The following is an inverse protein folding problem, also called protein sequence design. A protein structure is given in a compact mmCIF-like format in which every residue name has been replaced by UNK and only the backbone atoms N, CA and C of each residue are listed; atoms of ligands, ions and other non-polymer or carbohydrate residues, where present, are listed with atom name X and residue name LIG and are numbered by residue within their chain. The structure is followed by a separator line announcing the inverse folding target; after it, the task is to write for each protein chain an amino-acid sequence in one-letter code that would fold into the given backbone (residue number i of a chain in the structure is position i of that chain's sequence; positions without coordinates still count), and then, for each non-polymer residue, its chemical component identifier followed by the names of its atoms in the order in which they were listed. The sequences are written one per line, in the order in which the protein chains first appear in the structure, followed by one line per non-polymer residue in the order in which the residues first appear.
data_IF_855369506387
#
_entry.id   IF_855369506387
#
_cell.length_a   1.000
_cell.length_b   1.000
_cell.length_c   1.000
_cell.angle_alpha   90.00
_cell.angle_beta   90.00
_cell.angle_gamma   90.00
#
_symmetry.space_group_name_H-M   'P 1'
#
loop_
_entity.id
_entity.type
_entity.pdbx_description
1 polymer ?
#
# COMPACT_ATOMS: atom_id res chain seq x y z
N UNK A 1 7.01 15.42 -19.51
CA UNK A 1 7.11 16.36 -18.23
C UNK A 1 5.75 16.95 -18.13
N UNK A 2 5.91 18.08 -18.82
CA UNK A 2 5.26 19.27 -18.72
C UNK A 2 3.86 18.56 -19.16
N UNK A 3 3.16 17.73 -19.92
CA UNK A 3 2.05 17.10 -19.88
C UNK A 3 1.29 16.46 -19.46
N UNK A 4 2.58 15.31 -18.21
CA UNK A 4 1.87 14.50 -16.97
C UNK A 4 1.93 15.61 -15.94
N UNK A 5 2.43 16.61 -15.66
CA UNK A 5 2.35 17.77 -14.21
C UNK A 5 1.11 18.27 -14.94
N UNK A 6 0.56 18.76 -15.83
CA UNK A 6 -0.46 19.43 -16.24
C UNK A 6 -1.61 18.32 -16.13
N UNK A 7 -1.71 17.45 -16.50
CA UNK A 7 -3.01 16.39 -16.31
C UNK A 7 -2.70 15.93 -14.83
N UNK A 8 -2.01 16.30 -13.90
CA UNK A 8 -1.83 16.02 -12.61
C UNK A 8 -2.46 16.92 -12.27
N UNK A 9 -2.28 18.33 -12.35
CA UNK A 9 -2.82 19.15 -11.66
C UNK A 9 -4.11 19.38 -12.36
N UNK A 10 -4.78 19.12 -12.62
CA UNK A 10 -6.22 19.36 -12.91
C UNK A 10 -7.03 17.68 -12.25
N UNK A 11 -6.33 17.19 -11.53
CA UNK A 11 -7.20 16.17 -10.70
C UNK A 11 -7.59 16.69 -9.35
N UNK A 12 -9.15 17.19 -9.69
CA UNK A 12 -9.53 17.79 -8.33
C UNK A 12 -9.69 16.72 -7.02
N UNK A 13 -9.41 17.20 -6.62
CA UNK A 13 -9.67 16.34 -4.66
C UNK A 13 -10.84 16.32 -4.59
N UNK A 14 -11.30 15.18 -4.62
CA UNK A 14 -12.93 14.70 -4.16
C UNK A 14 -12.62 14.54 -2.93
N UNK A 15 -14.06 15.07 -2.14
CA UNK A 15 -14.27 15.01 -0.97
C UNK A 15 -15.15 13.78 -0.50
N UNK A 16 -14.86 13.18 1.19
CA UNK A 16 -15.10 11.72 1.14
C UNK A 16 -17.24 11.90 1.42
N UNK A 17 -17.34 10.68 1.47
CA UNK A 17 -18.51 11.05 1.29
C UNK A 17 -19.09 11.11 3.09
N UNK A 18 -18.46 10.78 4.14
CA UNK A 18 -19.06 11.07 5.75
C UNK A 18 -18.60 12.65 5.81
N UNK A 19 -17.93 13.25 4.74
CA UNK A 19 -17.84 14.93 5.55
C UNK A 19 -18.96 15.56 4.49
N UNK A 20 -19.46 14.99 2.84
CA UNK A 20 -20.16 15.19 1.92
C UNK A 20 -21.66 15.16 3.02
N UNK A 21 -21.69 13.89 4.21
CA UNK A 21 -22.81 14.15 4.82
C UNK A 21 -22.99 14.58 5.99
N UNK A 22 -21.98 15.15 6.43
CA UNK A 22 -21.72 16.08 7.71
C UNK A 22 -21.96 17.22 6.94
N UNK A 23 -21.89 17.69 5.97
CA UNK A 23 -22.19 19.56 5.32
C UNK A 23 -23.45 19.06 5.11
N UNK A 24 -24.62 18.17 5.20
CA UNK A 24 -25.72 17.82 4.52
C UNK A 24 -26.85 17.85 5.98
N UNK A 25 -25.75 17.27 6.75
CA UNK A 25 -26.51 17.44 8.15
C UNK A 25 -26.80 18.59 8.88
N UNK A 26 -25.53 19.32 8.57
CA UNK A 26 -25.18 20.57 9.30
C UNK A 26 -26.23 21.36 8.97
N UNK A 27 -26.20 21.69 7.33
CA UNK A 27 -27.52 22.65 6.87
C UNK A 27 -28.81 22.18 6.89
N UNK A 28 -29.36 20.70 7.23
CA UNK A 28 -30.57 20.62 7.60
C UNK A 28 -31.01 20.98 8.78
N UNK A 29 -29.63 20.73 9.92
CA UNK A 29 -29.91 21.15 11.46
C UNK A 29 -29.84 22.84 11.13
N UNK A 30 -29.13 23.36 10.94
CA UNK A 30 -29.12 24.80 10.60
C UNK A 30 -30.51 25.32 10.42
N UNK A 31 -31.41 25.03 8.88
CA UNK A 31 -32.61 25.30 8.61
C UNK A 31 -33.66 24.97 9.42
N UNK A 32 -33.52 23.92 10.51
CA UNK A 32 -34.54 23.45 11.24
C UNK A 32 -34.37 24.54 12.87
N UNK A 33 -33.34 24.95 12.98
CA UNK A 33 -32.85 25.77 13.99
C UNK A 33 -33.74 27.02 14.31
N UNK A 34 -33.14 27.30 12.74
CA UNK A 34 -33.45 28.88 12.39
C UNK A 34 -35.12 29.35 12.27
N UNK A 35 -35.90 27.85 11.35
CA UNK A 35 -37.48 27.73 11.52
C UNK A 35 -37.70 27.87 13.06
N UNK A 36 -37.35 27.03 13.44
CA UNK A 36 -37.50 27.13 14.99
C UNK A 36 -37.82 28.43 15.49
N UNK A 37 -36.61 28.94 15.76
CA UNK A 37 -35.99 29.96 16.40
C UNK A 37 -37.21 30.82 15.62
N UNK A 38 -37.57 31.34 14.18
CA UNK A 38 -38.84 32.30 13.39
C UNK A 38 -40.15 31.78 14.21
N UNK A 39 -40.42 30.59 14.60
CA UNK A 39 -41.21 30.09 14.91
C UNK A 39 -41.73 30.69 16.34
N UNK A 40 -40.73 30.31 17.57
CA UNK A 40 -40.77 30.63 18.79
C UNK A 40 -40.70 32.13 18.83
N UNK A 41 -39.87 33.22 18.16
CA UNK A 41 -39.88 34.57 17.94
C UNK A 41 -41.44 34.97 17.93
N UNK A 42 -41.92 34.81 16.96
CA UNK A 42 -43.50 34.69 15.84
C UNK A 42 -44.41 34.19 17.11
N UNK A 43 -44.60 33.03 17.78
CA UNK A 43 -45.53 32.80 18.50
C UNK A 43 -45.63 33.97 20.05
N UNK A 44 -43.56 33.73 20.93
CA UNK A 44 -43.61 34.84 21.89
C UNK A 44 -44.17 36.35 21.58
N UNK A 45 -43.69 36.61 20.54
CA UNK A 45 -44.39 38.57 20.29
C UNK A 45 -45.88 38.45 20.12
N UNK A 46 -46.23 37.68 18.81
CA UNK A 46 -47.84 37.87 18.82
C UNK A 46 -48.91 37.36 20.05
N UNK A 47 -48.24 36.21 20.21
CA UNK A 47 -49.35 35.57 21.54
C UNK A 47 -48.41 35.71 22.61
N UNK A 48 -47.45 35.81 23.43
CA UNK A 48 -46.97 35.48 24.43
C UNK A 48 -46.78 37.20 24.72
N UNK A 49 -47.18 37.90 24.03
CA UNK A 49 -46.62 39.66 24.27
C UNK A 49 -45.60 40.27 25.09
N UNK A 50 -44.38 39.27 24.76
CA UNK A 50 -43.40 39.70 25.38
C UNK A 50 -42.64 40.97 24.67
N UNK A 51 -41.36 41.58 25.69
CA UNK A 51 -41.01 42.21 25.26
C UNK A 51 -39.58 41.52 23.74
N UNK A 52 -39.74 42.28 22.85
CA UNK A 52 -38.49 41.39 21.65
C UNK A 52 -37.45 41.13 21.88
N UNK A 53 -36.92 42.80 22.83
CA UNK A 53 -35.21 42.53 23.23
C UNK A 53 -35.29 40.63 24.15
N UNK A 54 -36.22 40.47 25.16
CA UNK A 54 -35.72 39.39 26.03
C UNK A 54 -36.04 38.29 25.15
N UNK A 55 -37.02 37.89 24.12
CA UNK A 55 -37.32 37.02 23.22
C UNK A 55 -36.15 36.91 22.31
N UNK A 56 -35.99 38.18 21.69
CA UNK A 56 -34.87 37.63 20.71
C UNK A 56 -33.34 37.29 21.44
N UNK A 57 -33.49 37.63 22.33
CA UNK A 57 -32.36 37.19 23.60
C UNK A 57 -31.92 35.60 23.58
N UNK A 58 -33.18 35.33 24.23
CA UNK A 58 -33.78 33.94 24.69
C UNK A 58 -33.29 32.94 23.42
N UNK A 59 -34.05 33.23 22.05
CA UNK A 59 -34.47 32.27 20.84
C UNK A 59 -32.82 32.80 20.31
N UNK A 60 -32.06 33.07 20.17
CA UNK A 60 -30.10 33.15 20.11
C UNK A 60 -29.80 32.79 21.10
N UNK A 61 -30.16 32.70 22.25
CA UNK A 61 -29.05 31.67 23.17
C UNK A 61 -29.51 30.15 22.73
N UNK A 62 -31.08 29.92 22.43
CA UNK A 62 -31.50 28.26 22.12
C UNK A 62 -30.63 28.14 20.99
N UNK A 63 -30.56 28.86 19.70
CA UNK A 63 -29.49 28.50 18.48
C UNK A 63 -28.54 28.24 18.88
N UNK A 64 -27.75 28.79 19.58
CA UNK A 64 -26.34 28.81 19.93
C UNK A 64 -26.15 26.95 20.06
N UNK A 65 -26.95 27.12 21.58
CA UNK A 65 -26.73 25.95 22.39
C UNK A 65 -27.39 24.62 21.55
N UNK A 66 -28.56 24.82 20.43
CA UNK A 66 -28.66 23.72 19.53
C UNK A 66 -27.11 23.32 18.25
N UNK A 67 -26.52 24.07 18.44
CA UNK A 67 -25.25 23.80 17.43
C UNK A 67 -24.03 22.90 17.85
N UNK A 68 -23.97 21.62 17.12
CA UNK A 68 -23.66 20.85 17.36
C UNK A 68 -21.95 21.05 17.27
N UNK A 69 -21.17 21.89 17.79
CA UNK A 69 -19.61 22.36 17.93
C UNK A 69 -18.76 21.10 18.65
N UNK A 70 -19.24 20.08 19.06
CA UNK A 70 -18.52 19.12 19.52
C UNK A 70 -18.03 18.17 18.07
N UNK A 71 -19.32 18.07 17.08
CA UNK A 71 -19.53 16.92 16.24
C UNK A 71 -17.77 16.78 15.50
N UNK A 72 -17.43 18.33 14.99
CA UNK A 72 -16.49 18.34 14.06
C UNK A 72 -15.05 17.68 14.94
N UNK A 73 -15.01 17.89 16.12
CA UNK A 73 -13.71 17.36 16.90
C UNK A 73 -14.37 15.84 17.16
N UNK A 74 -15.11 15.50 17.56
CA UNK A 74 -15.30 14.12 17.61
C UNK A 74 -14.29 13.14 16.52
N UNK A 75 -15.07 13.69 15.17
CA UNK A 75 -14.65 13.53 14.05
C UNK A 75 -13.72 13.32 13.89
N UNK A 76 -12.92 14.33 13.98
CA UNK A 76 -11.72 14.51 13.69
C UNK A 76 -10.34 13.63 14.45
N UNK A 77 -10.86 13.43 15.83
CA UNK A 77 -10.12 12.96 17.30
C UNK A 77 -10.71 11.00 16.71
N UNK A 78 -11.42 10.91 16.68
CA UNK A 78 -11.68 9.33 15.70
C UNK A 78 -11.24 9.09 14.31
N UNK A 79 -11.09 9.59 13.58
CA UNK A 79 -10.07 9.94 12.57
C UNK A 79 -8.50 9.59 12.45
N UNK A 80 -8.39 10.57 13.31
CA UNK A 80 -6.97 10.29 13.88
C UNK A 80 -6.47 8.86 14.51
N UNK A 81 -7.35 8.65 15.51
CA UNK A 81 -6.86 6.70 15.76
C UNK A 81 -7.07 6.04 15.37
N UNK A 82 -8.05 5.68 13.64
CA UNK A 82 -8.19 5.39 12.40
C UNK A 82 -6.33 5.26 12.29
N UNK A 83 -6.24 6.87 11.60
CA UNK A 83 -4.61 6.73 11.09
C UNK A 83 -3.79 5.93 11.96
N UNK A 84 -3.69 6.46 13.08
CA UNK A 84 -2.86 5.46 13.94
C UNK A 84 -3.03 3.91 14.37
N UNK A 85 -4.00 3.38 14.38
CA UNK A 85 -3.92 2.10 14.16
C UNK A 85 -3.86 1.55 12.72
N UNK A 86 -3.80 2.46 11.52
CA UNK A 86 -3.24 2.03 10.52
C UNK A 86 -1.58 1.76 10.06
N UNK A 87 -1.13 2.88 10.91
CA UNK A 87 0.23 3.40 10.53
C UNK A 87 1.11 2.19 11.41
N UNK A 88 0.41 1.39 12.71
CA UNK A 88 1.19 0.30 13.12
C UNK A 88 0.78 -1.27 12.56
N UNK A 89 0.21 -0.83 10.82
CA UNK A 89 -0.49 -2.40 10.02
C UNK A 89 0.94 -1.69 8.89
N UNK A 90 2.11 -0.86 8.83
CA UNK A 90 2.35 -0.39 7.89
C UNK A 90 2.10 0.62 6.85
N UNK A 91 0.33 1.06 7.17
CA UNK A 91 -0.25 1.45 6.10
C UNK A 91 -0.25 3.13 6.42
N UNK A 92 0.52 4.22 5.44
CA UNK A 92 0.46 5.41 6.15
C UNK A 92 -0.26 6.39 5.18
N UNK A 93 -1.23 6.84 5.95
CA UNK A 93 -2.21 7.77 6.09
C UNK A 93 -2.08 9.04 5.45
N UNK A 94 -1.67 9.80 4.55
CA UNK A 94 -1.50 11.27 4.04
C UNK A 94 -2.73 12.70 4.43
N UNK A 95 -3.60 11.86 4.55
CA UNK A 95 -5.34 12.89 4.53
C UNK A 95 -6.31 12.09 5.35
N UNK A 96 -6.38 12.93 6.96
CA UNK A 96 -7.42 11.78 7.91
C UNK A 96 -8.78 11.40 6.84
N UNK A 97 -9.38 12.20 6.44
CA UNK A 97 -10.63 11.87 4.98
C UNK A 97 -10.35 10.49 4.65
N UNK A 98 -9.22 10.08 4.55
CA UNK A 98 -8.93 9.06 3.20
C UNK A 98 -9.52 7.60 4.32
N UNK A 99 -9.63 7.48 5.74
CA UNK A 99 -9.31 6.32 6.27
C UNK A 99 -10.79 5.87 6.28
N UNK A 100 -11.72 6.87 5.54
CA UNK A 100 -13.43 6.95 5.40
C UNK A 100 -13.67 5.95 3.62
N UNK A 101 -12.69 6.55 3.32
CA UNK A 101 -12.67 5.80 1.41
C UNK A 101 -12.18 5.00 1.98
N UNK A 102 -10.88 4.22 2.73
CA UNK A 102 -10.44 3.08 2.62
C UNK A 102 -11.67 1.71 3.06
N UNK A 103 -12.57 2.22 3.99
CA UNK A 103 -13.40 1.44 4.81
C UNK A 103 -14.31 1.13 3.76
N UNK A 104 -14.85 1.90 2.38
CA UNK A 104 -15.55 1.77 1.47
C UNK A 104 -15.20 1.58 0.32
N UNK A 105 -13.87 0.86 0.56
CA UNK A 105 -12.58 0.36 -1.41
C UNK A 105 -13.98 -1.04 -1.38
N UNK A 106 -14.40 -1.02 -2.71
CA UNK A 106 -14.92 -1.91 -3.75
C UNK A 106 -13.95 -2.30 -4.82
N UNK A 107 -13.03 -2.06 -5.02
CA UNK A 107 -12.24 -2.04 -6.30
C UNK A 107 -10.73 -1.93 -5.77
N UNK A 108 -9.74 -2.63 -5.87
CA UNK A 108 -8.40 -2.66 -5.55
C UNK A 108 -7.86 -2.56 -7.17
N UNK A 109 -7.32 -1.22 -7.71
CA UNK A 109 -6.35 -1.21 -8.66
C UNK A 109 -4.71 -1.12 -8.25
N UNK A 110 -4.01 -2.95 -8.35
CA UNK A 110 -2.94 -3.04 -7.37
C UNK A 110 -1.64 -2.80 -8.83
N UNK A 111 -0.66 -2.52 -8.70
CA UNK A 111 0.46 -2.82 -9.67
C UNK A 111 1.10 -3.80 -9.44
N UNK A 112 1.53 -4.78 -10.47
CA UNK A 112 1.93 -5.79 -10.56
C UNK A 112 3.51 -5.94 -9.60
N UNK A 113 4.49 -4.99 -10.08
CA UNK A 113 6.07 -5.24 -9.82
C UNK A 113 5.54 -4.11 -8.63
N UNK A 114 7.10 -5.06 -7.63
CA UNK A 114 7.10 -3.99 -6.86
C UNK A 114 5.78 -3.54 -5.39
N UNK A 115 4.68 -4.50 -6.05
CA UNK A 115 3.33 -4.55 -5.13
C UNK A 115 2.89 -5.98 -4.86
N UNK A 116 2.74 -6.62 -5.40
CA UNK A 116 2.24 -8.15 -5.93
C UNK A 116 3.46 -8.92 -5.88
N UNK A 117 4.19 -8.70 -6.25
CA UNK A 117 5.87 -9.23 -6.62
C UNK A 117 7.22 -8.39 -5.54
N UNK A 118 7.81 -9.28 -5.23
CA UNK A 118 8.89 -8.70 -4.63
C UNK A 118 9.99 -7.81 -5.41
N UNK A 119 10.01 -7.67 -6.88
CA UNK A 119 10.58 -7.17 -7.80
C UNK A 119 12.13 -7.99 -7.41
N UNK A 120 11.85 -8.96 -7.74
CA UNK A 120 13.06 -9.90 -7.56
C UNK A 120 13.05 -10.73 -8.36
N UNK A 121 13.81 -10.95 -9.22
CA UNK A 121 13.96 -11.92 -10.51
C UNK A 121 14.20 -13.34 -9.60
N UNK A 122 13.60 -14.50 -10.44
CA UNK A 122 14.03 -15.80 -10.06
C UNK A 122 13.94 -16.51 -11.01
N UNK A 123 14.67 -17.68 -11.25
CA UNK A 123 14.88 -18.99 -12.03
C UNK A 123 13.88 -19.69 -11.43
N UNK A 124 12.63 -19.91 -11.88
CA UNK A 124 11.60 -21.10 -11.41
C UNK A 124 11.78 -22.31 -11.93
N UNK A 125 12.23 -22.29 -13.42
CA UNK A 125 12.79 -23.79 -13.68
C UNK A 125 13.86 -23.97 -14.88
N UNK A 126 14.16 -24.97 -15.28
CA UNK A 126 15.54 -25.49 -16.44
C UNK A 126 14.98 -26.25 -16.96
N UNK A 127 15.04 -26.17 -18.45
CA UNK A 127 15.13 -27.17 -19.34
C UNK A 127 15.78 -27.32 -20.29
N UNK A 128 16.75 -29.00 -20.22
CA UNK A 128 17.26 -29.53 -21.08
C UNK A 128 16.66 -30.55 -22.10
N UNK A 129 17.76 -31.01 -22.65
CA UNK A 129 16.90 -31.55 -24.02
C UNK A 129 16.19 -33.28 -23.56
N UNK A 130 16.26 -33.71 -22.12
CA UNK A 130 15.90 -34.78 -21.86
C UNK A 130 14.44 -34.33 -20.51
N UNK A 131 15.27 -33.27 -19.96
CA UNK A 131 14.38 -33.09 -18.54
C UNK A 131 14.20 -31.70 -18.31
N UNK A 132 12.67 -31.35 -17.68
CA UNK A 132 12.66 -30.35 -17.14
C UNK A 132 12.88 -30.35 -15.59
N UNK A 133 13.64 -29.52 -14.80
CA UNK A 133 13.96 -29.50 -13.48
C UNK A 133 12.80 -28.20 -13.07
N UNK A 134 12.52 -27.92 -11.92
CA UNK A 134 11.96 -26.92 -10.98
C UNK A 134 12.44 -26.32 -9.99
N UNK A 135 13.45 -25.65 -9.53
CA UNK A 135 13.50 -24.51 -8.77
C UNK A 135 13.09 -23.80 -7.80
N UNK A 136 13.64 -24.24 -6.23
CA UNK A 136 12.61 -23.80 -5.14
C UNK A 136 13.42 -22.60 -4.78
N UNK A 137 13.42 -21.90 -3.60
CA UNK A 137 14.02 -20.74 -2.87
C UNK A 137 13.18 -19.26 -3.85
N UNK A 138 13.40 -18.68 -2.90
CA UNK A 138 12.69 -17.20 -3.29
C UNK A 138 13.42 -16.26 -3.36
N UNK A 139 13.34 -15.37 -4.05
CA UNK A 139 14.40 -14.09 -4.59
C UNK A 139 16.14 -13.98 -4.69
N UNK A 140 17.27 -13.98 -4.45
CA UNK A 140 18.36 -13.90 -4.75
C UNK A 140 19.31 -14.43 -3.49
N UNK A 141 18.67 -15.23 -3.02
CA UNK A 141 19.49 -16.29 -1.42
C UNK A 141 19.50 -17.19 -2.85
N UNK A 142 20.93 -17.82 -2.99
CA UNK A 142 21.62 -18.47 -3.11
C UNK A 142 21.28 -20.25 -1.98
N UNK A 143 20.21 -20.25 -1.95
CA UNK A 143 19.44 -21.46 -0.96
C UNK A 143 18.06 -21.77 -1.95
N UNK A 144 18.11 -23.07 -2.04
CA UNK A 144 17.30 -23.85 -2.51
C UNK A 144 17.82 -25.36 -3.22
N UNK A 145 16.24 -25.62 -3.91
CA UNK A 145 16.87 -26.79 -4.39
C UNK A 145 16.46 -27.05 -5.96
N UNK A 146 17.10 -27.92 -6.84
CA UNK A 146 16.74 -28.03 -7.92
C UNK A 146 15.63 -29.55 -7.69
N UNK A 147 14.78 -29.28 -8.49
CA UNK A 147 13.98 -31.26 -8.34
C UNK A 147 13.75 -31.63 -10.13
N UNK A 148 13.86 -32.41 -10.11
CA UNK A 148 13.35 -33.34 -11.36
C UNK A 148 12.24 -33.76 -10.92
N UNK A 149 11.04 -33.73 -11.56
CA UNK A 149 9.54 -34.20 -10.94
C UNK A 149 9.34 -33.81 -9.35
N UNK A 150 9.58 -35.37 -8.62
CA UNK A 150 9.40 -34.82 -7.21
C UNK A 150 10.46 -35.23 -6.31
N UNK A 151 11.31 -35.22 -7.01
CA UNK A 151 12.68 -35.91 -6.65
C UNK A 151 14.01 -34.58 -6.31
N UNK A 152 14.46 -34.33 -5.53
CA UNK A 152 15.86 -33.25 -5.33
C UNK A 152 16.81 -34.21 -7.12
N UNK A 153 17.18 -32.89 -7.45
CA UNK A 153 18.33 -33.70 -8.22
C UNK A 153 19.59 -32.87 -8.10
N UNK A 154 20.37 -33.89 -8.15
CA UNK A 154 21.74 -33.48 -7.63
C UNK A 154 22.55 -33.31 -8.53
N UNK A 155 24.10 -32.35 -8.92
CA UNK A 155 24.44 -32.48 -9.94
C UNK A 155 25.79 -33.59 -10.35
N UNK A 156 25.77 -34.56 -9.28
CA UNK A 156 26.57 -35.62 -9.31
C UNK A 156 25.64 -36.71 -10.17
N UNK A 157 24.16 -37.01 -10.17
CA UNK A 157 23.23 -37.33 -10.84
C UNK A 157 22.83 -36.87 -12.28
N UNK A 158 23.08 -35.39 -12.39
CA UNK A 158 22.37 -34.75 -13.44
C UNK A 158 23.94 -33.82 -13.63
N UNK A 159 24.48 -34.33 -14.40
CA UNK A 159 25.95 -33.88 -15.25
C UNK A 159 25.30 -31.95 -15.66
N UNK A 160 24.47 -32.22 -16.86
CA UNK A 160 23.93 -31.22 -17.30
C UNK A 160 23.63 -29.57 -16.16
N UNK A 161 23.11 -29.69 -14.99
CA UNK A 161 22.79 -28.92 -13.79
C UNK A 161 24.36 -28.25 -13.58
N UNK A 162 25.58 -28.65 -13.36
CA UNK A 162 26.79 -28.20 -13.49
C UNK A 162 26.83 -27.10 -14.72
N UNK A 163 26.63 -27.74 -16.06
CA UNK A 163 26.61 -26.93 -16.98
C UNK A 163 25.97 -25.62 -17.24
N UNK A 164 24.79 -25.65 -16.63
CA UNK A 164 24.00 -24.86 -16.41
C UNK A 164 24.64 -23.57 -15.06
N UNK A 165 25.16 -23.87 -14.07
CA UNK A 165 25.65 -23.40 -13.28
C UNK A 165 27.04 -22.50 -13.62
N UNK A 166 27.48 -23.34 -14.01
CA UNK A 166 28.98 -22.28 -15.08
C UNK A 166 28.47 -21.49 -16.02
N UNK A 167 27.45 -21.74 -16.93
CA UNK A 167 27.23 -21.18 -17.80
C UNK A 167 26.71 -19.58 -17.18
N UNK A 168 25.84 -19.89 -15.94
CA UNK A 168 24.46 -18.55 -15.22
C UNK A 168 25.58 -17.85 -14.39
N UNK A 169 27.36 -18.31 -13.98
CA UNK A 169 27.92 -17.66 -13.11
C UNK A 169 29.13 -17.05 -14.15
N UNK A 170 29.29 -18.02 -15.05
CA UNK A 170 30.75 -17.64 -15.75
C UNK A 170 30.21 -15.85 -16.59
N UNK A 171 29.22 -16.60 -17.58
CA UNK A 171 28.54 -15.20 -18.70
C UNK A 171 27.57 -14.31 -18.03
N UNK A 172 28.16 -13.59 -16.71
CA UNK A 172 27.41 -12.83 -15.76
C UNK A 172 28.55 -11.74 -15.18
N UNK A 173 28.08 -10.78 -15.24
CA UNK A 173 28.30 -9.12 -14.94
C UNK A 173 27.68 -8.97 -13.77
N UNK A 174 27.25 -9.49 -12.84
CA UNK A 174 26.82 -9.10 -12.10
C UNK A 174 26.86 -9.68 -10.35
N UNK A 175 26.42 -9.16 -9.50
CA UNK A 175 27.26 -9.57 -7.93
C UNK A 175 26.19 -9.71 -7.38
N UNK A 176 26.41 -10.59 -6.38
CA UNK A 176 25.60 -11.18 -4.87
C UNK A 176 26.25 -10.80 -3.95
N UNK A 177 25.20 -9.65 -3.01
CA UNK A 177 25.87 -9.37 -1.71
C UNK A 177 24.68 -9.57 -0.22
N UNK A 178 25.04 -10.09 0.43
CA UNK A 178 24.62 -10.68 1.57
C UNK A 178 24.35 -9.32 2.17
N UNK A 179 23.26 -8.74 2.62
CA UNK A 179 23.66 -8.07 4.08
C UNK A 179 22.11 -8.23 4.61
N UNK A 180 22.89 -8.98 6.08
CA UNK A 180 22.37 -9.92 7.24
C UNK A 180 21.70 -11.19 6.38
N UNK A 181 19.79 -10.97 6.66
CA UNK A 181 19.13 -11.66 6.39
C UNK A 181 19.11 -12.00 4.78
N UNK A 182 19.23 -10.52 4.07
CA UNK A 182 18.29 -10.12 2.87
C UNK A 182 19.53 -10.14 1.91
N UNK A 183 19.54 -10.54 0.68
CA UNK A 183 20.07 -10.61 -1.09
C UNK A 183 19.59 -9.78 -1.81
N UNK A 184 21.01 -9.31 -1.95
CA UNK A 184 21.15 -7.65 -3.07
C UNK A 184 21.55 -8.24 -3.93
N UNK A 185 21.47 -7.97 -5.43
CA UNK A 185 22.14 -7.51 -6.94
C UNK A 185 22.74 -6.77 -6.89
N UNK A 186 23.73 -6.29 -7.10
CA UNK A 186 24.72 -5.44 -7.93
C UNK A 186 24.35 -5.56 -9.38
N UNK A 187 23.95 -4.74 -9.86
CA UNK A 187 24.00 -5.55 -11.99
C UNK A 187 23.01 -5.33 -12.04
N UNK A 188 22.17 -6.67 -13.16
CA UNK A 188 20.94 -6.98 -13.97
C UNK A 188 20.46 -8.00 -12.81
N UNK A 189 19.03 -7.82 -12.51
CA UNK A 189 17.97 -8.27 -11.97
C UNK A 189 18.30 -9.81 -12.57
N UNK A 190 18.11 -10.28 -13.73
CA UNK A 190 18.10 -11.41 -14.18
C UNK A 190 19.22 -12.20 -14.46
N UNK A 191 20.46 -11.42 -14.18
CA UNK A 191 21.78 -11.92 -14.39
C UNK A 191 22.08 -12.06 -12.92
N UNK A 192 21.77 -11.57 -11.87
CA UNK A 192 21.32 -11.97 -10.29
C UNK A 192 20.59 -13.27 -9.66
N UNK A 193 19.90 -13.40 -10.50
CA UNK A 193 18.58 -14.66 -10.45
C UNK A 193 19.52 -15.60 -11.01
N UNK A 194 20.01 -15.66 -11.67
CA UNK A 194 21.50 -16.64 -12.53
C UNK A 194 22.27 -17.14 -11.44
N UNK A 195 22.90 -16.26 -10.77
CA UNK A 195 24.01 -16.46 -10.60
C UNK A 195 23.51 -16.95 -9.14
N UNK A 196 22.07 -16.61 -8.62
CA UNK A 196 21.87 -16.95 -7.36
C UNK A 196 21.39 -18.93 -8.01
N UNK A 197 21.08 -18.87 -8.83
CA UNK A 197 20.90 -20.06 -9.45
C UNK A 197 22.01 -21.30 -9.37
N UNK A 198 23.49 -20.59 -10.06
CA UNK A 198 24.53 -21.14 -9.69
C UNK A 198 25.01 -21.78 -8.49
N UNK A 199 24.64 -20.82 -7.06
CA UNK A 199 24.97 -21.26 -5.91
C UNK A 199 23.96 -22.21 -5.18
N UNK A 200 22.66 -21.95 -5.84
CA UNK A 200 21.49 -23.06 -5.41
C UNK A 200 22.03 -24.43 -5.88
N UNK A 201 22.86 -24.64 -7.40
CA UNK A 201 23.34 -25.93 -7.76
C UNK A 201 24.42 -26.82 -7.02
N UNK A 202 25.48 -25.61 -7.23
CA UNK A 202 26.91 -25.92 -6.38
C UNK A 202 27.07 -26.14 -4.82
N UNK A 203 26.20 -25.38 -4.26
CA UNK A 203 26.31 -25.10 -2.69
C UNK A 203 27.34 -24.03 -2.29
N UNK A 204 28.17 -23.37 -3.06
CA UNK A 204 29.06 -22.63 -3.17
C UNK A 204 28.88 -20.98 -2.60
N UNK A 205 27.32 -21.00 -2.23
CA UNK A 205 26.76 -19.95 -1.87
C UNK A 205 26.84 -18.90 -3.01
N UNK A 206 27.16 -17.29 -2.08
CA UNK A 206 27.24 -15.71 -3.22
C UNK A 206 27.98 -15.72 -4.42
N UNK A 207 28.84 -16.53 -4.20
CA UNK A 207 30.17 -16.67 -5.51
C UNK A 207 30.78 -18.65 -5.71
N UNK A 208 29.80 -18.96 -6.74
CA UNK A 208 29.93 -19.84 -7.25
C UNK A 208 30.96 -19.86 -8.45
N UNK A 209 32.01 -21.01 -7.99
CA UNK A 209 33.23 -20.32 -8.92
C UNK A 209 34.79 -19.94 -8.52
N UNK A 210 34.30 -19.07 -7.87
CA UNK A 210 35.40 -17.42 -7.50
C UNK A 210 36.90 -18.13 -8.36
N UNK A 211 37.21 -19.99 -7.80
CA UNK A 211 38.50 -20.28 -7.92
C UNK A 211 38.93 -20.26 -9.98
N UNK A 212 37.80 -19.85 -10.54
CA UNK A 212 37.93 -20.13 -11.96
C UNK A 212 38.20 -18.14 -12.64
N UNK A 213 39.35 -18.39 -13.50
CA UNK A 213 40.23 -17.01 -14.20
C UNK A 213 39.26 -16.76 -15.06
N UNK A 214 38.62 -15.44 -14.99
CA UNK A 214 38.42 -15.17 -16.62
C UNK A 214 39.41 -14.81 -17.30
N UNK A 215 39.76 -15.51 -18.22
CA UNK A 215 40.72 -15.11 -19.06
C UNK A 215 40.49 -14.32 -20.20
#
# INVERSE_FOLDING_TARGET
IGRISGMLAEVETLTTPLVAQMDRFARWLTVFILMLAAVLLSYGYFVGHLPFSDLFMAVVGLSVAAIPEGLPAVLTITLAVGVQAMARRNAIVRRLPAIETLGSVSVICSDKTGTLTRNEMTVASLAAAEHVYSVSGNGYAPEGAVRWREAVAHPEDHAVLMEFARTAALCNDSVLHARGEDWHVEGDPMEGALLALAGKITGDGAEPFQSWCRD
#
